data_IF_076257923339
#
_entry.id   IF_076257923339
#
_cell.length_a   1.000
_cell.length_b   1.000
_cell.length_c   1.000
_cell.angle_alpha   90.00
_cell.angle_beta   90.00
_cell.angle_gamma   90.00
#
_symmetry.space_group_name_H-M   'P 1'
#
loop_
_entity.id
_entity.type
_entity.pdbx_description
1 polymer ?
#
# COMPACT_ATOMS: atom_id res chain seq x y z
N UNK A 1 0.65 6.63 -22.64
CA UNK A 1 2.01 7.55 -22.36
C UNK A 1 2.01 9.02 -23.41
N UNK A 2 1.11 8.70 -24.50
CA UNK A 2 1.09 9.67 -25.06
C UNK A 2 0.29 11.28 -24.67
N UNK A 3 -0.79 11.10 -24.16
CA UNK A 3 -2.11 11.86 -23.92
C UNK A 3 -0.99 13.41 -23.00
N UNK A 4 -0.09 13.02 -21.78
CA UNK A 4 0.86 14.01 -21.46
C UNK A 4 1.56 14.38 -21.84
N UNK A 5 2.14 13.62 -22.79
CA UNK A 5 3.28 14.80 -24.30
C UNK A 5 2.39 15.72 -24.98
N UNK A 6 1.04 15.66 -25.48
CA UNK A 6 0.47 16.46 -26.25
C UNK A 6 0.38 17.96 -25.22
N UNK A 7 0.52 18.07 -23.77
CA UNK A 7 -0.16 19.32 -23.11
C UNK A 7 0.97 19.82 -22.59
N UNK A 8 2.54 19.40 -23.36
CA UNK A 8 3.54 20.33 -22.98
C UNK A 8 3.95 19.98 -21.36
N UNK A 9 3.71 19.72 -20.87
CA UNK A 9 3.98 19.17 -19.13
C UNK A 9 5.36 18.22 -19.22
N UNK A 10 6.43 18.54 -19.23
CA UNK A 10 6.99 17.62 -18.48
C UNK A 10 7.85 17.55 -17.60
N UNK A 11 6.78 16.52 -17.20
CA UNK A 11 6.57 15.67 -16.05
C UNK A 11 7.45 14.62 -15.98
N UNK A 12 8.61 14.69 -15.07
CA UNK A 12 9.98 13.86 -14.61
C UNK A 12 11.62 13.74 -15.69
N UNK A 13 11.70 14.41 -16.57
CA UNK A 13 12.69 14.58 -17.07
C UNK A 13 13.89 13.70 -17.11
N UNK A 14 14.81 14.14 -16.33
CA UNK A 14 16.17 13.21 -16.11
C UNK A 14 15.92 12.17 -15.11
N UNK A 15 14.99 12.29 -14.41
CA UNK A 15 14.25 11.68 -13.18
C UNK A 15 13.96 10.44 -14.13
N UNK A 16 12.63 10.76 -14.97
CA UNK A 16 12.33 9.84 -15.89
C UNK A 16 12.90 8.74 -16.79
N UNK A 17 14.29 9.96 -17.24
CA UNK A 17 15.38 8.79 -18.17
C UNK A 17 15.83 8.25 -17.32
N UNK A 18 16.30 8.43 -16.37
CA UNK A 18 17.22 7.72 -14.83
C UNK A 18 16.11 6.36 -14.80
N UNK A 19 14.86 6.39 -14.72
CA UNK A 19 13.93 5.28 -13.66
C UNK A 19 13.69 4.20 -15.41
N UNK A 20 13.72 4.87 -16.22
CA UNK A 20 13.57 3.44 -17.63
C UNK A 20 15.05 2.69 -17.66
N UNK A 21 15.93 3.63 -17.80
CA UNK A 21 17.27 3.47 -18.31
C UNK A 21 17.61 2.13 -17.20
N UNK A 22 17.15 1.96 -15.94
CA UNK A 22 17.55 1.68 -14.77
C UNK A 22 16.96 0.38 -14.66
N UNK A 23 15.62 0.41 -15.12
CA UNK A 23 14.24 -0.89 -15.50
C UNK A 23 15.08 -1.88 -16.35
N UNK A 24 14.62 -0.77 -17.70
CA UNK A 24 15.44 -1.52 -19.11
C UNK A 24 16.89 -2.10 -18.99
N UNK A 25 17.84 -1.91 -18.32
CA UNK A 25 19.50 -2.13 -18.19
C UNK A 25 19.39 -3.52 -17.62
N UNK A 26 18.30 -3.33 -16.13
CA UNK A 26 18.01 -4.71 -15.28
C UNK A 26 17.75 -5.73 -16.09
N UNK A 27 16.75 -5.38 -16.85
CA UNK A 27 16.23 -6.11 -17.41
C UNK A 27 17.05 -6.72 -18.45
N UNK A 28 17.77 -5.97 -19.20
CA UNK A 28 19.15 -6.51 -20.41
C UNK A 28 19.70 -7.48 -19.69
N UNK A 29 20.32 -7.26 -18.75
CA UNK A 29 21.15 -7.37 -17.48
C UNK A 29 20.64 -8.98 -16.93
N UNK A 30 19.85 -9.10 -16.88
CA UNK A 30 19.16 -10.60 -16.37
C UNK A 30 18.52 -11.60 -17.23
N UNK A 31 18.50 -11.06 -18.16
CA UNK A 31 18.20 -12.00 -19.44
C UNK A 31 19.46 -12.23 -20.07
N UNK A 32 20.87 -11.58 -20.23
CA UNK A 32 22.21 -11.92 -21.35
C UNK A 32 22.77 -13.27 -19.95
N UNK A 33 22.05 -12.77 -18.69
CA UNK A 33 23.44 -13.39 -17.46
C UNK A 33 22.38 -14.42 -17.20
N UNK A 34 21.07 -14.53 -17.88
CA UNK A 34 20.21 -15.65 -16.81
C UNK A 34 20.29 -15.47 -15.29
N UNK A 35 20.06 -14.10 -14.58
CA UNK A 35 19.64 -14.28 -13.19
C UNK A 35 18.50 -14.22 -13.02
N UNK A 36 18.08 -15.51 -11.99
CA UNK A 36 17.06 -15.81 -11.23
C UNK A 36 17.04 -14.97 -9.93
N UNK A 37 16.06 -14.10 -9.56
CA UNK A 37 15.78 -13.71 -8.67
C UNK A 37 14.47 -13.58 -8.49
N UNK A 38 13.82 -14.05 -7.18
CA UNK A 38 12.40 -14.11 -7.03
C UNK A 38 11.77 -12.63 -6.02
N UNK A 39 11.68 -11.62 -7.29
CA UNK A 39 10.97 -10.54 -6.46
C UNK A 39 10.18 -10.28 -7.97
N UNK A 40 9.59 -8.77 -7.63
CA UNK A 40 8.30 -8.42 -8.12
C UNK A 40 8.81 -8.14 -9.98
N UNK A 41 9.75 -8.21 -10.63
CA UNK A 41 10.68 -8.06 -11.77
C UNK A 41 10.53 -8.52 -12.52
N UNK A 42 11.27 -10.47 -11.84
CA UNK A 42 10.90 -11.58 -12.19
C UNK A 42 9.16 -11.76 -12.41
N UNK A 43 8.25 -11.37 -11.66
CA UNK A 43 6.76 -11.64 -12.07
C UNK A 43 6.52 -10.85 -13.34
N UNK A 44 6.90 -9.38 -13.73
CA UNK A 44 6.68 -8.85 -14.45
C UNK A 44 7.42 -9.55 -16.13
N UNK A 45 8.49 -10.03 -15.67
CA UNK A 45 9.42 -10.86 -16.89
C UNK A 45 8.35 -12.11 -17.05
N UNK A 46 7.82 -12.86 -15.95
CA UNK A 46 7.02 -13.76 -16.69
C UNK A 46 5.99 -13.65 -17.50
N UNK A 47 5.00 -12.65 -16.91
CA UNK A 47 4.08 -12.06 -17.83
C UNK A 47 4.14 -11.20 -19.04
N UNK A 48 5.26 -10.64 -19.34
CA UNK A 48 6.07 -10.60 -20.79
C UNK A 48 5.93 -11.33 -21.31
N UNK A 49 6.76 -12.61 -20.75
CA UNK A 49 6.65 -14.07 -21.30
C UNK A 49 6.20 -15.31 -21.27
N UNK A 50 5.27 -15.41 -21.24
CA UNK A 50 4.35 -16.68 -21.15
C UNK A 50 5.10 -17.95 -21.05
N UNK A 51 5.15 -18.27 -19.61
CA UNK A 51 6.12 -19.53 -19.75
C UNK A 51 7.72 -19.34 -19.92
N UNK A 52 8.14 -18.45 -20.06
CA UNK A 52 9.80 -18.37 -20.21
C UNK A 52 10.53 -18.43 -18.31
N UNK A 53 9.61 -18.46 -17.42
CA UNK A 53 9.93 -18.65 -16.07
C UNK A 53 9.42 -19.13 -15.51
N UNK A 54 9.51 -20.71 -14.73
CA UNK A 54 8.44 -21.40 -13.97
C UNK A 54 9.02 -20.88 -12.75
N UNK A 55 7.92 -21.42 -11.74
CA UNK A 55 8.37 -21.06 -10.32
C UNK A 55 9.66 -21.81 -9.74
N UNK A 56 10.13 -22.63 -10.32
CA UNK A 56 11.07 -23.64 -10.19
C UNK A 56 12.12 -22.65 -10.78
N UNK A 57 12.24 -22.11 -11.05
CA UNK A 57 13.28 -20.85 -12.00
C UNK A 57 13.85 -21.19 -12.84
N UNK A 58 13.57 -22.57 -13.87
CA UNK A 58 14.03 -23.13 -15.01
C UNK A 58 13.23 -21.95 -16.18
N UNK A 59 14.01 -22.07 -17.44
CA UNK A 59 13.44 -21.35 -18.38
C UNK A 59 13.06 -22.65 -19.49
N UNK A 60 11.61 -22.77 -18.60
CA UNK A 60 10.68 -23.22 -20.55
C UNK A 60 10.44 -22.53 -21.67
N UNK A 61 11.07 -23.19 -22.62
CA UNK A 61 11.33 -22.28 -23.80
C UNK A 61 10.36 -22.93 -24.70
N UNK A 62 9.74 -23.44 -24.19
CA UNK A 62 7.97 -24.01 -25.22
C UNK A 62 7.24 -22.76 -25.13
N UNK A 63 7.00 -21.88 -25.76
CA UNK A 63 6.16 -21.58 -26.47
C UNK A 63 5.97 -19.88 -26.31
N UNK A 64 6.37 -19.30 -27.84
CA UNK A 64 6.45 -18.31 -28.47
C UNK A 64 4.89 -17.71 -28.55
N UNK A 65 3.87 -17.44 -27.29
CA UNK A 65 3.08 -16.64 -27.33
C UNK A 65 3.74 -15.11 -26.40
N UNK A 66 3.96 -14.51 -27.24
CA UNK A 66 3.73 -13.05 -26.93
C UNK A 66 3.33 -12.63 -25.79
N UNK A 67 3.53 -12.10 -24.33
CA UNK A 67 2.75 -12.38 -23.23
C UNK A 67 2.28 -10.53 -23.38
N UNK A 68 1.54 -10.53 -22.57
CA UNK A 68 0.03 -9.40 -22.54
C UNK A 68 0.88 -7.82 -22.09
N UNK A 69 2.74 -7.91 -21.94
CA UNK A 69 3.03 -6.57 -21.03
C UNK A 69 3.98 -6.63 -22.26
N UNK A 70 4.18 -4.78 -22.34
CA UNK A 70 4.94 -4.29 -22.91
C UNK A 70 6.32 -3.70 -22.10
N UNK A 71 7.66 -3.31 -22.44
CA UNK A 71 8.60 -3.18 -21.91
C UNK A 71 8.55 -1.76 -21.13
N UNK A 72 7.40 -1.00 -21.79
CA UNK A 72 6.76 0.65 -21.13
C UNK A 72 5.78 0.07 -20.12
N UNK A 73 5.09 -1.08 -20.04
CA UNK A 73 4.35 -1.35 -19.41
C UNK A 73 5.15 -1.87 -17.89
N UNK A 74 5.75 -2.78 -18.33
CA UNK A 74 6.80 -3.07 -17.13
C UNK A 74 7.30 -2.28 -16.50
N UNK A 75 8.21 -0.99 -17.04
CA UNK A 75 9.05 0.35 -16.36
C UNK A 75 7.51 0.90 -15.83
N UNK A 76 6.39 1.08 -16.15
CA UNK A 76 5.23 1.98 -15.76
C UNK A 76 4.92 1.47 -14.17
N UNK A 77 4.64 0.04 -14.28
CA UNK A 77 4.28 -0.95 -13.52
C UNK A 77 5.44 -0.45 -12.27
N UNK A 78 6.43 -0.76 -12.53
CA UNK A 78 7.97 -0.46 -11.62
C UNK A 78 8.06 1.04 -10.82
N UNK A 79 7.36 1.88 -11.87
CA UNK A 79 7.53 3.08 -11.49
C UNK A 79 6.18 3.16 -10.42
N UNK A 80 4.83 2.61 -10.69
CA UNK A 80 3.80 3.22 -9.99
C UNK A 80 4.24 2.27 -8.53
N UNK A 81 4.65 1.10 -8.59
CA UNK A 81 5.04 -0.11 -7.30
C UNK A 81 5.77 1.16 -6.02
N UNK A 82 6.94 1.98 -6.99
CA UNK A 82 7.90 2.90 -6.06
C UNK A 82 7.48 3.61 -5.64
N UNK A 83 6.50 4.52 -6.19
CA UNK A 83 5.98 5.27 -5.66
C UNK A 83 4.75 5.07 -4.36
N UNK A 84 4.19 4.04 -4.90
CA UNK A 84 2.91 3.85 -4.25
C UNK A 84 3.53 3.54 -2.71
N UNK A 85 4.64 2.45 -2.69
CA UNK A 85 5.09 1.55 -1.52
C UNK A 85 6.15 2.93 -0.54
N UNK A 86 6.92 3.64 -1.23
CA UNK A 86 7.94 4.50 -0.70
C UNK A 86 6.97 5.82 0.09
N UNK A 87 6.16 6.74 -0.54
CA UNK A 87 5.81 7.85 0.28
C UNK A 87 5.03 7.38 1.47
N UNK A 88 3.90 6.44 1.67
CA UNK A 88 3.38 5.72 1.97
C UNK A 88 4.04 5.54 3.33
N UNK A 89 5.08 4.67 2.83
CA UNK A 89 5.45 3.74 3.98
C UNK A 89 6.79 4.52 5.03
N UNK A 90 7.26 5.34 3.91
CA UNK A 90 8.52 6.59 4.31
C UNK A 90 7.28 7.56 5.69
N UNK A 91 6.22 7.97 4.84
CA UNK A 91 5.86 9.45 6.26
C UNK A 91 5.01 8.29 7.61
N UNK A 92 4.65 6.80 7.46
CA UNK A 92 4.45 5.88 8.22
C UNK A 92 5.24 5.92 8.79
N UNK A 93 6.49 5.84 9.01
CA UNK A 93 7.57 5.45 9.39
C UNK A 93 8.29 6.95 9.80
N UNK A 94 8.43 7.31 9.63
CA UNK A 94 8.64 9.12 9.73
C UNK A 94 7.53 9.75 11.60
N UNK A 95 6.48 9.24 11.20
CA UNK A 95 5.13 9.58 12.01
C UNK A 95 5.76 9.01 13.43
N UNK A 96 5.67 7.50 12.96
CA UNK A 96 5.84 7.11 14.18
C UNK A 96 7.04 7.07 14.96
N UNK A 97 7.94 6.96 14.04
CA UNK A 97 9.46 7.39 14.79
C UNK A 97 9.17 8.54 15.96
N UNK A 98 9.19 9.70 15.49
CA UNK A 98 8.58 11.22 15.71
C UNK A 98 7.82 11.02 16.81
N UNK A 99 6.63 9.96 17.50
CA UNK A 99 5.95 10.05 18.37
C UNK A 99 6.58 9.08 19.05
N UNK A 100 7.57 8.24 18.61
CA UNK A 100 8.18 7.52 19.70
C UNK A 100 9.04 8.40 20.80
N UNK A 101 9.91 9.19 19.82
CA UNK A 101 10.34 10.27 20.62
C UNK A 101 10.33 11.38 21.81
N UNK A 102 8.86 11.23 21.88
CA UNK A 102 8.10 12.00 22.41
C UNK A 102 7.57 11.08 23.85
N UNK A 103 7.73 9.78 23.77
CA UNK A 103 7.24 8.65 25.01
C UNK A 103 8.54 7.86 24.60
N UNK A 104 9.15 8.01 26.08
CA UNK A 104 10.33 7.11 26.55
C UNK A 104 9.67 5.15 26.78
N UNK A 105 8.91 5.55 27.85
CA UNK A 105 8.07 3.90 28.05
C UNK A 105 7.50 3.89 26.62
N UNK A 106 6.61 4.19 25.64
CA UNK A 106 6.98 3.42 24.55
C UNK A 106 7.93 2.83 23.74
N UNK A 107 8.94 3.57 23.77
CA UNK A 107 10.21 3.10 23.31
C UNK A 107 10.90 1.80 24.05
N UNK A 108 10.66 1.78 25.24
CA UNK A 108 11.25 0.71 26.53
C UNK A 108 10.12 -0.30 25.67
N UNK A 109 9.25 -0.54 25.63
CA UNK A 109 8.19 -1.11 25.08
C UNK A 109 8.05 -1.78 24.09
N UNK A 110 8.36 -1.20 23.22
CA UNK A 110 8.75 -1.28 21.50
C UNK A 110 10.49 -1.83 21.92
N UNK A 111 11.02 -1.67 22.35
CA UNK A 111 12.41 -2.61 22.63
C UNK A 111 12.32 -4.12 23.27
N UNK A 112 11.24 -3.71 24.42
CA UNK A 112 11.04 -5.10 25.17
C UNK A 112 10.61 -6.23 24.10
N UNK A 113 9.59 -6.27 23.26
CA UNK A 113 9.30 -6.90 22.28
C UNK A 113 10.50 -7.55 21.01
N UNK A 114 11.71 -6.81 21.20
CA UNK A 114 12.62 -7.45 20.37
C UNK A 114 13.60 -8.72 21.30
N UNK A 115 13.65 -8.44 22.61
CA UNK A 115 14.00 -10.43 23.13
C UNK A 115 13.08 -11.11 22.94
N UNK A 116 11.89 -11.03 22.41
CA UNK A 116 10.91 -11.97 21.27
C UNK A 116 12.09 -12.99 20.60
N UNK A 117 12.59 -11.97 19.71
CA UNK A 117 13.77 -12.39 19.08
C UNK A 117 14.71 -14.11 18.99
N UNK A 118 15.01 -14.09 20.81
CA UNK A 118 15.45 -15.21 21.72
C UNK A 118 15.08 -16.47 21.20
N UNK A 119 13.83 -16.54 21.03
CA UNK A 119 12.91 -17.43 20.16
C UNK A 119 13.35 -17.76 18.70
N UNK A 120 14.27 -17.12 17.78
CA UNK A 120 14.29 -17.19 16.69
C UNK A 120 16.35 -16.78 16.62
N UNK A 121 16.81 -17.17 17.32
CA UNK A 121 18.28 -17.21 17.51
C UNK A 121 18.89 -15.84 17.21
N UNK A 122 18.10 -14.84 17.36
CA UNK A 122 18.48 -13.52 17.47
C UNK A 122 18.19 -12.83 16.03
N UNK A 123 18.02 -13.81 15.11
CA UNK A 123 17.69 -13.26 13.64
C UNK A 123 15.77 -12.90 13.50
N UNK A 124 15.83 -11.68 12.95
CA UNK A 124 14.65 -10.98 12.38
C UNK A 124 14.04 -11.72 10.81
N UNK A 125 13.06 -12.67 11.47
CA UNK A 125 12.14 -13.83 10.42
C UNK A 125 11.09 -13.10 10.41
N UNK A 126 10.66 -13.22 9.45
CA UNK A 126 9.14 -13.02 8.79
C UNK A 126 8.11 -13.38 9.83
N UNK A 127 8.15 -14.77 10.85
CA UNK A 127 7.45 -15.41 11.79
C UNK A 127 7.58 -14.15 13.27
N UNK A 128 8.85 -14.11 13.15
CA UNK A 128 9.58 -12.80 14.41
C UNK A 128 8.79 -11.53 14.39
N UNK A 129 8.60 -11.49 12.84
CA UNK A 129 7.91 -9.96 12.68
C UNK A 129 6.32 -10.03 13.01
N UNK A 130 5.69 -10.95 12.91
CA UNK A 130 4.78 -11.33 13.07
C UNK A 130 4.08 -11.40 14.81
N UNK A 131 4.96 -11.34 15.21
CA UNK A 131 5.06 -11.36 16.95
C UNK A 131 5.07 -10.07 17.72
N UNK A 132 5.56 -8.89 16.72
CA UNK A 132 5.88 -7.73 17.32
C UNK A 132 4.81 -6.86 17.69
N UNK A 133 3.57 -7.59 18.10
CA UNK A 133 2.25 -7.23 18.49
C UNK A 133 1.94 -5.59 18.67
N UNK A 134 2.88 -4.76 19.70
CA UNK A 134 2.96 -3.40 19.84
C UNK A 134 3.72 -2.33 19.24
N UNK A 135 4.78 -2.82 18.09
CA UNK A 135 5.07 -2.28 16.90
C UNK A 135 3.64 -2.44 16.07
N UNK A 136 2.78 -3.32 15.82
CA UNK A 136 1.76 -3.16 15.12
C UNK A 136 0.86 -2.08 15.70
N UNK A 137 0.98 -2.37 16.70
CA UNK A 137 -0.21 -1.21 17.53
C UNK A 137 -0.01 0.10 17.15
N UNK A 138 1.42 0.33 17.43
CA UNK A 138 1.95 1.69 17.15
C UNK A 138 2.10 2.23 15.50
N UNK A 139 2.15 1.30 14.81
CA UNK A 139 1.84 1.62 13.32
C UNK A 139 0.22 2.09 12.86
N UNK A 140 -0.64 1.28 13.70
CA UNK A 140 -2.02 1.31 13.52
C UNK A 140 -2.61 2.66 14.16
N UNK A 141 -1.94 3.24 15.52
CA UNK A 141 -1.90 4.23 15.60
C UNK A 141 -1.53 5.83 15.17
N UNK A 142 -0.81 5.14 14.74
CA UNK A 142 0.20 6.22 13.50
C UNK A 142 -0.36 6.43 12.27
N UNK A 143 -1.10 4.94 11.72
CA UNK A 143 -2.08 5.41 10.65
C UNK A 143 -3.30 6.24 10.82
N UNK A 144 -4.18 5.99 11.90
CA UNK A 144 -4.72 6.66 12.87
C UNK A 144 -5.12 8.21 12.66
N UNK A 145 -4.04 8.53 13.04
CA UNK A 145 -3.16 10.11 13.79
C UNK A 145 -3.05 10.96 12.26
N UNK A 146 -1.70 10.23 11.60
CA UNK A 146 -1.47 10.43 10.62
C UNK A 146 -1.79 9.77 9.10
N UNK A 147 -2.96 9.65 8.81
CA UNK A 147 -3.58 9.28 7.45
C UNK A 147 -2.51 9.22 6.51
N UNK A 148 -2.21 8.58 5.59
CA UNK A 148 -1.42 8.18 4.76
C UNK A 148 -2.63 9.28 3.37
N UNK A 149 -3.38 8.37 3.33
CA UNK A 149 -4.82 9.37 2.50
C UNK A 149 -6.25 9.92 3.78
N UNK A 150 -5.51 11.40 3.93
CA UNK A 150 -6.60 11.79 4.74
C UNK A 150 -7.82 11.86 4.39
N UNK A 151 -8.23 12.18 2.90
CA UNK A 151 -9.61 11.94 2.66
C UNK A 151 -9.56 11.12 1.21
N UNK A 152 -10.67 10.42 1.10
CA UNK A 152 -10.99 9.59 -0.44
C UNK A 152 -12.11 10.66 -1.23
N UNK A 153 -11.31 10.06 -2.47
CA UNK A 153 -12.35 10.66 -3.90
C UNK A 153 -13.02 9.84 -4.56
N UNK A 154 -14.30 10.13 -4.81
CA UNK A 154 -14.91 8.85 -5.88
C UNK A 154 -16.00 10.08 -6.54
N UNK A 155 -16.46 9.39 -7.76
CA UNK A 155 -17.19 10.23 -8.69
C UNK A 155 -18.26 9.11 -8.67
N UNK A 156 -19.71 9.45 -8.56
CA UNK A 156 -20.75 8.99 -8.74
C UNK A 156 -20.80 8.66 -10.09
N UNK A 157 -21.19 7.20 -10.58
CA UNK A 157 -21.11 6.66 -11.85
C UNK A 157 -22.75 6.80 -12.83
N UNK A 158 -23.56 6.65 -11.66
CA UNK A 158 -25.20 6.55 -11.45
C UNK A 158 -25.54 7.20 -10.36
N UNK A 159 -26.72 7.76 -10.70
CA UNK A 159 -28.01 8.29 -9.66
C UNK A 159 -27.82 7.21 -8.41
N UNK A 160 -27.67 7.91 -7.09
CA UNK A 160 -27.13 7.17 -5.72
C UNK A 160 -28.41 7.40 -5.07
N UNK A 161 -28.90 6.53 -4.41
CA UNK A 161 -29.63 7.16 -3.21
C UNK A 161 -29.07 6.74 -1.83
N UNK A 162 -28.83 7.68 -1.16
CA UNK A 162 -27.78 7.24 0.31
C UNK A 162 -28.83 6.10 1.26
N UNK A 163 -29.06 5.03 1.59
CA UNK A 163 -28.95 4.20 2.38
C UNK A 163 -29.96 4.85 3.69
N UNK A 164 -30.86 4.88 3.68
CA UNK A 164 -31.32 5.21 4.77
C UNK A 164 -32.20 6.58 5.19
N UNK A 165 -31.51 7.88 3.89
CA UNK A 165 -32.05 8.93 3.80
C UNK A 165 -32.75 9.30 2.62
N UNK A 166 -33.37 10.82 2.22
CA UNK A 166 -33.97 11.05 1.47
C UNK A 166 -32.80 11.28 0.23
N UNK A 167 -31.26 11.47 0.48
CA UNK A 167 -30.39 12.09 -0.47
C UNK A 167 -30.14 11.16 -1.69
N UNK A 168 -30.13 12.10 -2.37
CA UNK A 168 -29.61 11.45 -3.92
C UNK A 168 -28.44 11.91 -4.26
N UNK A 169 -27.55 11.16 -4.59
CA UNK A 169 -26.25 11.80 -5.50
C UNK A 169 -26.26 11.56 -6.81
N UNK A 170 -26.67 12.33 -7.46
CA UNK A 170 -26.65 12.48 -9.06
C UNK A 170 -25.43 11.79 -9.78
N UNK A 171 -25.20 11.19 -10.83
CA UNK A 171 -24.13 11.00 -11.53
C UNK A 171 -23.72 12.23 -11.84
N UNK A 172 -21.70 11.75 -11.94
CA UNK A 172 -20.98 12.96 -11.71
C UNK A 172 -20.67 14.06 -10.78
N UNK A 173 -21.63 13.83 -9.15
CA UNK A 173 -21.10 14.27 -8.25
C UNK A 173 -20.08 13.58 -7.79
N UNK A 174 -18.82 14.39 -7.63
CA UNK A 174 -17.65 14.24 -6.88
C UNK A 174 -18.22 13.82 -4.89
N UNK A 175 -17.62 12.84 -4.39
CA UNK A 175 -17.72 12.44 -3.16
C UNK A 175 -16.83 12.52 -2.59
N UNK A 176 -16.53 12.97 -1.33
CA UNK A 176 -15.21 13.46 -0.89
C UNK A 176 -15.48 12.69 0.51
N UNK A 177 -15.19 11.51 0.59
CA UNK A 177 -14.72 10.67 2.05
C UNK A 177 -13.69 11.20 3.47
N UNK A 178 -14.01 12.22 4.29
CA UNK A 178 -13.16 12.86 5.26
C UNK A 178 -12.51 11.11 6.16
N UNK A 179 -11.81 10.48 6.17
CA UNK A 179 -11.26 9.82 6.73
C UNK A 179 -9.95 10.56 8.41
N UNK A 180 -9.73 11.35 7.94
CA UNK A 180 -8.77 12.31 9.02
C UNK A 180 -10.24 12.61 9.89
N UNK A 181 -11.06 13.15 9.30
CA UNK A 181 -12.53 13.53 9.95
C UNK A 181 -12.86 12.61 11.25
N UNK A 182 -13.17 11.40 10.62
CA UNK A 182 -13.42 10.14 11.43
C UNK A 182 -12.58 9.60 12.62
N UNK A 183 -10.92 9.83 11.73
CA UNK A 183 -10.27 9.60 13.12
C UNK A 183 -10.18 10.66 13.77
N UNK A 184 -10.36 11.54 13.92
CA UNK A 184 -10.16 12.93 14.82
C UNK A 184 -11.03 13.02 15.85
N UNK A 185 -12.53 12.51 15.73
CA UNK A 185 -13.68 12.22 16.28
C UNK A 185 -13.68 11.97 17.77
N UNK A 186 -13.85 12.23 18.52
CA UNK A 186 -14.14 11.92 20.20
C UNK A 186 -14.90 10.90 20.11
N UNK A 187 -15.77 11.36 19.64
CA UNK A 187 -17.29 9.98 19.41
C UNK A 187 -16.90 8.63 19.34
N UNK A 188 -15.57 8.67 18.15
CA UNK A 188 -15.31 7.11 17.62
C UNK A 188 -13.69 6.87 18.60
N UNK A 189 -13.04 8.14 18.61
CA UNK A 189 -11.46 7.99 19.60
C UNK A 189 -11.82 8.59 20.24
N UNK A 190 -11.74 8.55 21.83
CA UNK A 190 -11.95 9.34 22.81
C UNK A 190 -10.31 10.16 23.14
N UNK A 191 -10.70 11.10 23.31
CA UNK A 191 -9.04 12.31 23.37
C UNK A 191 -8.13 11.60 22.08
N UNK A 192 -8.95 12.00 20.75
CA UNK A 192 -8.02 11.46 19.81
C UNK A 192 -6.59 12.15 19.39
N UNK A 193 -6.63 13.62 20.05
CA UNK A 193 -5.16 13.74 19.94
C UNK A 193 -4.55 13.44 21.38
N UNK A 194 -4.81 12.49 21.43
CA UNK A 194 -3.46 11.61 22.31
C UNK A 194 -3.36 10.35 21.74
N UNK A 195 -1.91 10.61 21.35
CA UNK A 195 -1.10 9.11 20.46
C UNK A 195 -1.28 8.14 21.69
N UNK A 196 -2.08 6.73 21.46
CA UNK A 196 -2.18 6.22 22.38
C UNK A 196 -2.68 4.23 22.10
N UNK A 197 -1.66 3.84 21.73
CA UNK A 197 -1.45 2.25 21.02
C UNK A 197 -1.55 1.68 21.53
N UNK A 198 -2.69 1.81 22.69
CA UNK A 198 -3.65 0.64 23.59
C UNK A 198 -4.62 0.15 22.90
N UNK A 199 -5.38 1.67 22.01
CA UNK A 199 -6.83 1.78 21.26
C UNK A 199 -6.52 0.45 20.49
N UNK A 200 -5.59 -0.16 20.02
CA UNK A 200 -5.28 -1.10 19.23
C UNK A 200 -5.05 -2.54 20.04
N UNK A 201 -5.27 -2.78 21.19
CA UNK A 201 -5.10 -3.91 21.88
C UNK A 201 -6.44 -5.18 21.31
N UNK A 202 -6.40 -6.11 21.43
CA UNK A 202 -7.16 -7.52 20.88
C UNK A 202 -8.79 -7.03 21.26
N UNK A 203 -8.30 -6.71 22.59
CA UNK A 203 -9.73 -6.67 23.40
C UNK A 203 -10.70 -5.04 23.46
N UNK A 204 -9.95 -3.68 22.82
CA UNK A 204 -10.32 -2.71 22.31
C UNK A 204 -10.49 -2.64 20.70
N UNK A 205 -10.02 -3.55 20.12
CA UNK A 205 -10.49 -3.84 18.46
C UNK A 205 -11.75 -4.75 18.52
N UNK A 206 -12.18 -5.54 19.95
CA UNK A 206 -13.52 -6.31 19.47
C UNK A 206 -14.34 -5.62 20.11
N UNK A 207 -14.41 -4.58 20.80
CA UNK A 207 -15.48 -3.44 21.50
C UNK A 207 -15.83 -2.72 20.39
N UNK A 208 -14.67 -2.37 19.96
CA UNK A 208 -14.83 -1.00 18.60
C UNK A 208 -15.91 -1.32 17.92
N UNK A 209 -17.01 -0.08 17.64
CA UNK A 209 -18.07 -0.36 16.72
C UNK A 209 -17.42 0.49 15.14
N UNK A 210 -16.64 1.04 15.08
CA UNK A 210 -15.52 1.55 14.25
C UNK A 210 -14.93 -0.15 14.02
N UNK A 211 -15.69 -0.81 13.18
CA UNK A 211 -14.78 -1.81 12.40
C UNK A 211 -13.47 -1.66 11.94
N UNK A 212 -12.43 -1.69 12.76
CA UNK A 212 -10.91 -1.63 12.06
C UNK A 212 -10.61 -2.00 10.62
N UNK A 213 -11.40 -3.34 10.60
CA UNK A 213 -11.81 -4.17 8.72
C UNK A 213 -12.57 -2.45 8.24
N UNK A 214 -13.48 -1.71 8.34
CA UNK A 214 -13.89 -0.99 7.88
C UNK A 214 -13.03 0.32 7.19
N UNK A 215 -12.36 0.48 7.98
CA UNK A 215 -11.18 1.84 7.92
C UNK A 215 -9.64 0.99 7.48
N UNK A 216 -8.92 -0.25 7.59
CA UNK A 216 -8.18 -0.82 6.61
C UNK A 216 -8.20 -1.06 5.57
N UNK A 217 -9.77 -1.63 5.55
CA UNK A 217 -10.31 -1.63 3.83
C UNK A 217 -10.35 -0.59 3.21
N UNK A 218 -10.74 0.71 4.12
CA UNK A 218 -10.74 2.64 3.36
C UNK A 218 -9.18 3.10 2.98
N UNK A 219 -8.55 2.27 3.80
CA UNK A 219 -6.69 2.42 3.57
C UNK A 219 -6.03 1.77 2.62
N UNK A 220 -6.55 0.13 2.62
CA UNK A 220 -5.87 -0.38 1.72
C UNK A 220 -7.32 -1.60 1.06
N UNK A 221 -7.64 -0.62 -0.09
CA UNK A 221 -8.76 -0.22 -1.27
C UNK A 221 -9.99 -1.33 -1.50
N UNK A 222 -9.87 -2.48 -0.74
CA UNK A 222 -9.88 -3.86 -1.47
C UNK A 222 -11.94 -4.27 -1.07
N UNK A 223 -12.40 -3.13 -0.40
CA UNK A 223 -13.82 -3.25 0.04
C UNK A 223 -14.84 -2.71 -0.71
N UNK A 224 -14.05 -0.80 -1.06
CA UNK A 224 -15.07 -0.16 -2.05
C UNK A 224 -15.10 -0.25 -3.38
N UNK A 225 -14.57 -1.52 -3.47
CA UNK A 225 -14.77 -1.83 -5.36
C UNK A 225 -16.01 -2.84 -5.54
N UNK A 226 -16.62 -3.27 -4.35
CA UNK A 226 -17.81 -4.34 -4.88
C UNK A 226 -18.76 -3.55 -4.55
N UNK A 227 -19.28 -2.29 -4.45
CA UNK A 227 -20.04 -1.57 -4.94
C UNK A 227 -20.56 -1.07 -6.16
N UNK A 228 -19.25 -1.09 -6.59
CA UNK A 228 -19.12 -0.67 -8.50
C UNK A 228 -18.52 -1.47 -9.41
N UNK A 229 -19.19 -2.11 -10.22
CA UNK A 229 -18.55 -2.58 -11.67
C UNK A 229 -18.30 -3.89 -12.32
N UNK A 230 -19.27 -4.56 -13.02
CA UNK A 230 -18.90 -6.14 -13.28
C UNK A 230 -17.79 -6.08 -14.84
N UNK A 231 -17.60 -4.46 -14.85
CA UNK A 231 -16.38 -4.08 -16.63
C UNK A 231 -15.06 -3.20 -15.68
N UNK A 232 -14.55 -3.47 -15.55
CA UNK A 232 -13.47 -2.85 -15.73
C UNK A 232 -12.08 -3.72 -15.85
N UNK A 233 -12.09 -4.76 -16.54
CA UNK A 233 -10.64 -5.29 -17.04
C UNK A 233 -11.33 -6.56 -18.23
#
# INVERSE_FOLDING_TARGET
MSFQRNIGYKSFGDVEEFFVNIVLKTIEHREKNQVFRKDFMHLLLQLRNKNLFSDDGKLTKENNETGTFTDDEIVTQCFIFFVAGFDTSSLTMTMALYEATKNSEMQDKMRDEIPTKEKYDGELTYEAAKELEYVEKVVSETLRRYPVAPSIQRVCTKDYTMPGTDIEIEKGTHVQIPVRGFHMDPEYYPNPEVFDPERFSNEEKAKSRICYLKIKHILFYERVEKCTFPHAF
#
